data_IF_890571224348
#
_entry.id   IF_890571224348
#
_cell.length_a   1.000
_cell.length_b   1.000
_cell.length_c   1.000
_cell.angle_alpha   90.00
_cell.angle_beta   90.00
_cell.angle_gamma   90.00
#
_symmetry.space_group_name_H-M   'P 1'
#
loop_
_entity.id
_entity.type
_entity.pdbx_description
1 polymer ?
#
# COMPACT_ATOMS: atom_id res chain seq x y z
N UNK A 1 -19.45 47.59 38.73
CA UNK A 1 -18.74 47.17 37.59
C UNK A 1 -19.24 46.45 37.01
N UNK A 2 -20.10 45.83 36.01
CA UNK A 2 -20.48 44.72 34.98
C UNK A 2 -18.94 44.12 33.99
N UNK A 3 -18.33 43.16 35.27
CA UNK A 3 -17.49 42.11 34.22
C UNK A 3 -18.34 42.27 32.70
N UNK A 4 -17.49 42.23 31.69
CA UNK A 4 -18.08 42.48 30.93
C UNK A 4 -17.46 41.02 30.08
N UNK A 5 -18.55 40.13 30.19
CA UNK A 5 -18.22 38.50 30.23
C UNK A 5 -17.90 38.20 28.69
N UNK A 6 -18.00 39.16 27.81
CA UNK A 6 -17.68 38.86 26.17
C UNK A 6 -16.18 38.80 26.00
N UNK A 7 -15.24 39.46 27.05
CA UNK A 7 -14.03 39.63 26.76
C UNK A 7 -13.22 38.79 27.93
N UNK A 8 -13.74 37.17 28.36
CA UNK A 8 -12.91 36.81 28.95
C UNK A 8 -11.89 35.51 28.51
N UNK A 9 -10.97 35.44 28.55
CA UNK A 9 -9.89 35.04 27.71
C UNK A 9 -10.10 33.42 28.11
N UNK A 10 -10.93 32.96 29.17
CA UNK A 10 -10.78 31.53 29.18
C UNK A 10 -11.71 31.03 28.50
N UNK A 11 -13.31 31.66 28.02
CA UNK A 11 -13.60 30.97 26.76
C UNK A 11 -13.01 31.43 25.47
N UNK A 12 -12.13 32.61 25.05
CA UNK A 12 -11.70 32.10 23.81
C UNK A 12 -10.81 31.00 23.73
N UNK A 13 -9.78 31.05 25.43
CA UNK A 13 -9.02 29.53 25.15
C UNK A 13 -10.22 28.14 25.04
N UNK A 14 -10.79 27.77 25.36
CA UNK A 14 -11.89 26.60 24.95
C UNK A 14 -12.13 26.69 23.39
N UNK A 15 -12.58 27.87 22.70
CA UNK A 15 -12.93 27.76 21.43
C UNK A 15 -11.97 27.64 20.35
N UNK A 16 -10.77 28.27 20.32
CA UNK A 16 -9.23 27.98 20.37
C UNK A 16 -9.26 26.66 20.69
N UNK A 17 -8.73 25.53 21.64
CA UNK A 17 -8.25 24.31 21.38
C UNK A 17 -9.63 23.64 20.68
N UNK A 18 -10.80 23.79 20.50
CA UNK A 18 -11.71 22.87 19.33
C UNK A 18 -10.97 23.73 18.03
N UNK A 19 -11.24 24.64 17.87
CA UNK A 19 -10.63 25.05 16.30
C UNK A 19 -9.18 24.53 16.04
N UNK A 20 -8.38 24.50 17.37
CA UNK A 20 -6.64 23.29 16.80
C UNK A 20 -7.12 22.21 16.45
N UNK A 21 -8.04 21.78 17.58
CA UNK A 21 -8.15 20.25 17.70
C UNK A 21 -9.13 19.89 15.95
N UNK A 22 -9.52 20.79 15.79
CA UNK A 22 -10.14 20.59 14.45
C UNK A 22 -9.98 20.62 12.96
N UNK A 23 -8.94 21.60 12.95
CA UNK A 23 -7.67 21.62 12.14
C UNK A 23 -6.58 20.56 12.18
N UNK A 24 -6.40 20.38 13.05
CA UNK A 24 -5.73 18.37 13.25
C UNK A 24 -6.36 17.25 12.35
N UNK A 25 -7.53 17.47 12.76
CA UNK A 25 -8.41 16.00 12.13
C UNK A 25 -8.24 16.71 10.43
N UNK A 26 -8.83 18.01 10.00
CA UNK A 26 -8.85 17.96 8.97
C UNK A 26 -6.97 17.68 8.29
N UNK A 27 -6.20 18.11 8.77
CA UNK A 27 -4.68 17.98 8.74
C UNK A 27 -4.73 16.43 8.06
N UNK A 28 -5.07 15.81 9.22
CA UNK A 28 -4.88 14.13 9.04
C UNK A 28 -5.44 13.50 7.81
N UNK A 29 -7.22 13.74 7.92
CA UNK A 29 -8.13 13.69 6.72
C UNK A 29 -7.17 13.79 5.24
N UNK A 30 -6.97 15.18 5.20
CA UNK A 30 -6.26 15.98 4.26
C UNK A 30 -4.90 14.95 3.58
N UNK A 31 -4.43 14.38 4.95
CA UNK A 31 -2.99 13.48 4.29
C UNK A 31 -3.59 12.32 3.75
N UNK A 32 -4.42 11.37 4.21
CA UNK A 32 -4.83 10.80 4.18
C UNK A 32 -5.07 10.60 2.89
N UNK A 33 -6.23 11.13 2.50
CA UNK A 33 -6.25 11.72 0.63
C UNK A 33 -5.19 11.68 -0.11
N UNK A 34 -4.39 12.45 0.39
CA UNK A 34 -3.00 12.79 -0.37
C UNK A 34 -2.65 11.21 -0.59
N UNK A 35 -2.61 10.39 0.36
CA UNK A 35 -1.88 8.96 0.22
C UNK A 35 -2.88 8.07 -0.74
N UNK A 36 -4.10 8.08 -0.39
CA UNK A 36 -4.95 7.42 -0.97
C UNK A 36 -4.93 7.74 -2.54
N UNK A 37 -4.46 8.53 -2.98
CA UNK A 37 -4.73 9.28 -4.23
C UNK A 37 -3.00 8.94 -4.72
N UNK A 38 -1.88 8.79 -4.38
CA UNK A 38 -0.43 8.68 -4.28
C UNK A 38 -0.77 7.26 -4.66
N UNK A 39 -1.35 6.08 -4.21
CA UNK A 39 -1.86 4.97 -3.94
C UNK A 39 -2.47 4.39 -5.18
N UNK A 40 -3.06 5.32 -5.52
CA UNK A 40 -4.25 4.71 -7.08
C UNK A 40 -3.68 5.14 -7.83
N UNK A 41 -2.74 6.35 -8.22
CA UNK A 41 -1.89 6.86 -9.46
C UNK A 41 -0.72 5.55 -9.14
N UNK A 42 -0.02 5.04 -8.02
CA UNK A 42 1.03 4.29 -7.92
C UNK A 42 0.90 3.29 -8.90
N UNK A 43 -0.28 2.36 -8.26
CA UNK A 43 -1.36 1.11 -8.54
C UNK A 43 -1.53 0.99 -10.28
N UNK A 44 -2.01 2.44 -10.95
CA UNK A 44 -2.00 2.34 -12.51
C UNK A 44 -1.10 2.90 -13.08
N UNK A 45 -0.05 3.23 -12.71
CA UNK A 45 1.36 3.32 -13.20
C UNK A 45 2.27 2.47 -13.24
N UNK A 46 2.21 1.57 -12.43
CA UNK A 46 3.27 0.44 -11.66
C UNK A 46 2.90 -0.85 -11.98
N UNK A 47 1.84 -0.85 -11.48
CA UNK A 47 1.12 -2.55 -11.82
C UNK A 47 0.14 -2.49 -12.94
N UNK A 48 -0.32 -1.39 -14.00
CA UNK A 48 -1.04 -1.16 -14.83
C UNK A 48 -2.44 -1.51 -14.59
N UNK A 49 -3.22 -1.56 -13.54
CA UNK A 49 -4.44 -1.91 -12.85
C UNK A 49 -5.04 -0.82 -12.64
N UNK A 50 -6.18 -0.67 -12.69
CA UNK A 50 -7.26 0.79 -12.54
C UNK A 50 -8.10 -0.13 -11.39
N UNK A 51 -7.55 0.87 -10.37
CA UNK A 51 -8.55 0.87 -9.11
C UNK A 51 -9.98 0.76 -8.85
N UNK A 52 -10.63 0.09 -8.48
CA UNK A 52 -12.17 0.55 -8.39
C UNK A 52 -12.46 1.38 -7.09
N UNK A 53 -11.94 1.63 -6.28
CA UNK A 53 -12.18 2.85 -5.26
C UNK A 53 -11.59 4.31 -5.72
N UNK A 54 -12.57 5.08 -5.15
CA UNK A 54 -12.28 6.37 -5.62
C UNK A 54 -11.15 6.96 -4.79
N UNK A 55 -10.50 8.01 -4.75
CA UNK A 55 -9.44 8.26 -3.68
C UNK A 55 -9.99 8.45 -2.48
N UNK A 56 -11.44 9.24 -2.68
CA UNK A 56 -12.01 9.33 -1.47
C UNK A 56 -12.53 7.89 -0.50
N UNK A 57 -12.85 7.05 -1.04
CA UNK A 57 -13.26 6.03 -0.73
C UNK A 57 -12.19 5.19 -0.27
N UNK A 58 -10.67 5.10 -0.98
CA UNK A 58 -9.57 4.31 -0.57
C UNK A 58 -8.98 4.93 0.71
N UNK A 59 -9.43 6.31 0.82
CA UNK A 59 -8.53 6.95 2.05
C UNK A 59 -10.07 6.49 3.23
N UNK A 60 -11.10 6.76 3.16
CA UNK A 60 -11.65 6.04 3.92
C UNK A 60 -11.50 4.72 4.68
N UNK A 61 -11.53 3.54 3.89
CA UNK A 61 -11.34 2.28 4.04
C UNK A 61 -9.62 2.43 4.92
N UNK A 62 -8.71 3.28 4.49
CA UNK A 62 -7.46 3.71 5.32
C UNK A 62 -6.96 4.02 6.31
N UNK A 63 -8.48 5.03 6.84
CA UNK A 63 -8.51 5.53 7.84
C UNK A 63 -9.31 4.73 8.81
N UNK A 64 -10.83 3.67 8.43
CA UNK A 64 -11.67 2.96 8.69
C UNK A 64 -10.27 1.87 9.62
N UNK A 65 -9.47 1.43 8.74
CA UNK A 65 -8.57 0.45 8.58
C UNK A 65 -7.74 0.64 10.38
N UNK A 66 -7.34 2.33 10.22
CA UNK A 66 -6.18 2.71 11.19
C UNK A 66 -7.18 2.75 12.52
N UNK A 67 -8.67 2.68 12.36
CA UNK A 67 -9.26 3.22 13.59
C UNK A 67 -9.61 1.47 14.03
N UNK A 68 -9.99 0.50 13.36
CA UNK A 68 -10.61 -0.86 13.54
C UNK A 68 -9.22 -1.42 14.33
N UNK A 69 -8.19 -1.13 14.05
CA UNK A 69 -7.10 -2.21 13.79
C UNK A 69 -6.52 -3.06 13.29
N UNK A 70 -6.07 -3.23 12.09
CA UNK A 70 -6.07 -3.62 11.14
C UNK A 70 -4.88 -5.29 12.08
N UNK A 71 -5.98 -6.33 12.36
CA UNK A 71 -5.09 -7.56 12.32
C UNK A 71 -4.87 -8.68 11.19
N UNK A 72 -4.39 -9.82 11.56
CA UNK A 72 -4.19 -10.81 10.75
C UNK A 72 -5.24 -10.93 9.23
N UNK A 73 -5.07 -10.93 7.83
CA UNK A 73 -6.58 -11.18 7.19
C UNK A 73 -6.97 -9.90 6.52
N UNK A 74 -6.57 -8.68 7.19
CA UNK A 74 -7.49 -7.47 6.94
C UNK A 74 -6.61 -6.84 5.32
N UNK A 75 -5.29 -7.05 5.56
CA UNK A 75 -4.28 -6.98 4.44
C UNK A 75 -4.75 -7.41 3.22
N UNK A 76 -5.39 -8.43 2.62
CA UNK A 76 -5.74 -9.36 1.65
C UNK A 76 -7.42 -8.85 1.03
N UNK A 77 -8.12 -8.31 2.47
CA UNK A 77 -9.23 -7.59 2.15
C UNK A 77 -8.73 -6.30 1.40
N UNK A 78 -8.27 -5.54 1.80
CA UNK A 78 -7.83 -4.35 1.88
C UNK A 78 -7.51 -4.35 -0.02
N UNK A 79 -6.30 -5.26 -0.60
CA UNK A 79 -5.87 -5.92 -1.19
C UNK A 79 -6.65 -5.88 -2.18
N UNK A 80 -7.92 -7.15 -2.37
CA UNK A 80 -9.10 -7.08 -3.16
C UNK A 80 -9.83 -5.27 -3.36
N UNK A 81 -9.92 -4.85 -2.95
CA UNK A 81 -10.78 -4.32 -2.74
C UNK A 81 -9.84 -2.98 -3.30
N UNK A 82 -8.31 -2.64 -3.15
CA UNK A 82 -7.48 -1.69 -4.16
C UNK A 82 -7.64 -2.01 -5.49
N UNK A 83 -7.48 -3.17 -5.83
CA UNK A 83 -7.17 -4.13 -7.35
C UNK A 83 -7.64 -5.33 -7.43
N UNK A 84 -8.12 -5.85 -8.54
CA UNK A 84 -7.77 -6.85 -8.81
C UNK A 84 -6.60 -7.73 -9.70
N UNK A 85 -5.89 -8.26 -8.70
CA UNK A 85 -4.60 -9.16 -9.12
C UNK A 85 -4.80 -9.96 -9.76
N UNK A 86 -5.97 -10.58 -10.05
CA UNK A 86 -6.16 -11.56 -10.89
C UNK A 86 -5.25 -11.25 -12.52
N UNK A 87 -4.24 -11.96 -13.02
CA UNK A 87 -3.57 -11.65 -14.42
C UNK A 87 -2.35 -10.93 -14.23
N UNK A 88 -2.54 -10.21 -13.60
CA UNK A 88 -1.20 -9.46 -13.23
C UNK A 88 -0.18 -10.71 -12.58
N UNK A 89 1.44 -10.12 -13.27
CA UNK A 89 2.46 -11.26 -12.99
C UNK A 89 2.93 -10.89 -11.51
N UNK A 90 3.68 -11.81 -11.22
CA UNK A 90 4.30 -12.38 -9.66
C UNK A 90 5.28 -10.81 -9.54
N UNK A 91 5.45 -9.99 -10.67
CA UNK A 91 6.04 -8.85 -10.12
C UNK A 91 5.21 -7.51 -9.88
N UNK A 92 4.08 -7.78 -10.75
CA UNK A 92 3.49 -6.38 -10.24
C UNK A 92 2.78 -6.93 -9.22
N UNK A 93 1.89 -8.05 -8.72
CA UNK A 93 1.82 -8.27 -7.84
C UNK A 93 2.41 -7.67 -6.47
N UNK A 94 3.76 -8.50 -6.65
CA UNK A 94 4.54 -7.98 -5.26
C UNK A 94 4.51 -6.71 -4.97
N UNK A 95 4.90 -5.55 -6.26
CA UNK A 95 4.54 -3.98 -6.37
C UNK A 95 3.23 -3.38 -6.01
N UNK A 96 1.84 -4.15 -6.16
CA UNK A 96 1.31 -3.98 -5.55
C UNK A 96 1.41 -3.39 -3.88
N UNK A 97 1.64 -5.06 -3.90
CA UNK A 97 1.63 -5.05 -1.94
C UNK A 97 2.86 -4.20 -1.58
N UNK A 98 3.76 -4.15 -2.09
CA UNK A 98 4.90 -2.98 -1.73
C UNK A 98 4.22 -1.50 -1.67
N UNK A 99 3.47 -0.96 -2.39
CA UNK A 99 2.82 0.20 -2.46
C UNK A 99 1.78 0.51 -1.77
N UNK A 100 1.28 -0.73 -1.25
CA UNK A 100 0.06 -0.73 -0.07
C UNK A 100 0.35 -0.14 1.29
N UNK A 101 2.03 -0.91 1.20
CA UNK A 101 2.60 -0.96 2.34
C UNK A 101 3.17 0.13 2.97
N UNK A 102 3.81 0.97 1.54
CA UNK A 102 4.23 2.16 1.59
C UNK A 102 3.32 3.65 2.49
N UNK A 103 2.06 2.95 1.55
CA UNK A 103 1.44 4.14 1.99
C UNK A 103 0.35 3.81 3.27
N UNK A 104 0.34 2.52 4.09
CA UNK A 104 0.37 2.77 5.43
C UNK A 104 1.87 2.77 6.16
N UNK A 105 2.23 2.83 5.82
CA UNK A 105 3.53 3.31 6.30
C UNK A 105 3.90 4.72 6.12
N UNK A 106 3.72 5.51 5.64
CA UNK A 106 3.23 6.61 5.30
C UNK A 106 2.15 7.74 5.82
N UNK A 107 1.03 6.95 6.24
CA UNK A 107 -0.11 7.53 7.16
C UNK A 107 0.69 8.19 8.66
N UNK A 108 -0.29 9.27 9.29
CA UNK A 108 0.20 9.76 10.57
C UNK A 108 0.06 8.87 11.64
N UNK A 109 1.07 9.15 12.22
CA UNK A 109 1.29 8.31 13.79
C UNK A 109 0.38 8.53 14.30
N UNK A 110 -0.60 9.64 14.57
CA UNK A 110 -1.72 9.97 15.12
C UNK A 110 -2.62 9.92 14.74
N UNK A 111 -2.78 8.72 13.98
CA UNK A 111 -3.70 7.97 13.66
C UNK A 111 -4.18 6.66 14.33
N UNK A 112 -3.01 6.22 14.76
CA UNK A 112 -2.91 5.07 14.97
C UNK A 112 -3.01 4.98 16.91
N UNK A 113 -4.10 4.94 17.67
CA UNK A 113 -3.98 4.85 19.04
C UNK A 113 -2.44 4.49 19.57
N UNK A 114 -2.21 4.58 20.79
CA UNK A 114 -1.30 3.75 21.47
C UNK A 114 -0.90 2.22 21.01
N UNK A 115 -2.03 2.13 21.86
CA UNK A 115 -2.36 0.52 21.96
C UNK A 115 -2.32 -0.29 20.09
N UNK A 116 -2.81 0.46 19.96
CA UNK A 116 -2.89 0.17 18.15
C UNK A 116 -1.59 0.12 17.56
N UNK A 117 -0.12 0.35 17.90
CA UNK A 117 1.16 0.71 17.53
C UNK A 117 1.49 -0.45 17.24
N UNK A 118 1.28 -1.73 17.97
CA UNK A 118 1.78 -3.16 17.37
C UNK A 118 0.73 -3.90 16.16
N UNK A 119 0.00 -3.55 16.44
CA UNK A 119 -0.92 -3.67 15.04
C UNK A 119 -0.63 -3.31 13.85
N UNK A 120 -0.15 -2.36 14.03
CA UNK A 120 -0.01 -1.31 12.94
C UNK A 120 1.58 -1.96 12.18
N UNK A 121 2.44 -2.39 13.87
CA UNK A 121 3.51 -3.06 13.14
C UNK A 121 3.84 -4.42 12.21
N UNK A 122 2.71 -5.22 13.21
CA UNK A 122 2.09 -6.59 12.63
C UNK A 122 1.30 -6.21 10.92
N UNK A 123 0.57 -5.16 10.62
CA UNK A 123 0.28 -5.83 9.59
C UNK A 123 1.39 -5.19 8.87
N UNK A 124 2.23 -4.25 8.49
CA UNK A 124 3.47 -3.45 7.59
C UNK A 124 4.48 -4.75 7.49
N UNK A 125 4.31 -5.93 8.51
CA UNK A 125 5.29 -6.97 8.47
C UNK A 125 4.28 -7.93 7.60
N UNK A 126 2.97 -8.06 7.89
CA UNK A 126 2.13 -8.47 6.77
C UNK A 126 2.26 -8.54 5.55
N UNK A 127 2.12 -6.92 5.00
CA UNK A 127 2.05 -6.80 3.90
C UNK A 127 3.49 -6.67 2.88
N UNK A 128 4.41 -7.09 4.05
CA UNK A 128 5.72 -7.30 3.40
C UNK A 128 6.09 -8.95 3.28
N UNK A 129 5.41 -9.66 3.70
CA UNK A 129 5.63 -11.09 4.12
C UNK A 129 4.94 -11.00 2.60
N UNK A 130 3.66 -10.43 2.41
CA UNK A 130 2.69 -10.72 0.99
C UNK A 130 3.89 -9.92 -0.14
N UNK A 131 4.45 -9.10 -0.32
CA UNK A 131 5.18 -8.45 -1.19
C UNK A 131 5.88 -10.02 -1.61
N UNK A 132 7.05 -10.37 -0.57
CA UNK A 132 8.04 -11.37 -0.45
C UNK A 132 7.10 -12.70 -1.25
N UNK A 133 5.89 -13.23 -0.78
CA UNK A 133 5.66 -14.26 -1.12
C UNK A 133 5.23 -14.34 -2.68
N UNK A 134 4.83 -12.83 -3.34
CA UNK A 134 4.51 -12.65 -4.45
C UNK A 134 5.99 -13.01 -5.28
N UNK A 135 6.73 -12.20 -4.92
CA UNK A 135 8.45 -12.51 -5.56
C UNK A 135 8.78 -13.38 -5.65
N UNK A 136 8.27 -14.71 -4.30
CA UNK A 136 9.13 -15.99 -4.51
C UNK A 136 8.54 -16.93 -5.50
N UNK A 137 7.31 -16.28 -6.20
CA UNK A 137 6.75 -17.28 -7.56
C UNK A 137 6.97 -17.28 -8.66
N UNK A 138 8.30 -16.14 -8.95
CA UNK A 138 9.09 -15.87 -10.06
C UNK A 138 9.94 -17.37 -10.21
N UNK A 139 9.34 -17.73 -11.24
CA UNK A 139 9.98 -18.94 -12.02
C UNK A 139 11.77 -18.90 -11.82
N UNK A 140 12.29 -19.92 -11.73
CA UNK A 140 13.69 -19.71 -11.36
C UNK A 140 14.32 -19.84 -12.77
N UNK A 141 15.51 -18.58 -12.43
CA UNK A 141 16.19 -17.99 -13.45
C UNK A 141 16.81 -18.77 -14.41
N UNK A 142 16.99 -19.78 -15.70
CA UNK A 142 17.80 -20.67 -15.81
C UNK A 142 18.99 -20.68 -15.53
N UNK A 143 19.62 -21.67 -14.53
CA UNK A 143 21.17 -21.72 -14.39
C UNK A 143 21.96 -21.56 -15.58
N UNK A 144 23.39 -21.03 -15.32
CA UNK A 144 24.36 -20.88 -16.34
C UNK A 144 24.61 -22.54 -16.63
N UNK A 145 24.50 -23.26 -16.36
CA UNK A 145 24.48 -24.61 -17.02
C UNK A 145 23.27 -25.42 -18.18
N UNK A 146 22.17 -24.88 -17.75
CA UNK A 146 21.12 -24.80 -18.59
C UNK A 146 20.81 -24.14 -19.75
N UNK A 147 21.49 -22.64 -19.38
CA UNK A 147 21.79 -21.67 -20.58
C UNK A 147 22.61 -22.28 -21.47
N UNK A 148 23.78 -22.42 -20.94
CA UNK A 148 24.94 -23.60 -22.41
C UNK A 148 24.18 -24.81 -22.61
N UNK A 149 23.53 -25.78 -21.87
CA UNK A 149 22.97 -26.55 -22.60
C UNK A 149 21.74 -26.33 -23.68
N UNK A 150 21.43 -25.18 -23.18
CA UNK A 150 20.18 -24.88 -24.56
C UNK A 150 21.28 -24.07 -25.71
N UNK A 151 21.92 -23.74 -25.74
CA UNK A 151 22.30 -22.83 -26.90
C UNK A 151 23.42 -24.00 -27.34
N UNK A 152 24.06 -25.39 -26.70
CA UNK A 152 24.34 -26.65 -27.18
C UNK A 152 23.42 -27.54 -28.32
N UNK A 153 22.14 -27.53 -27.32
CA UNK A 153 21.07 -28.39 -27.91
C UNK A 153 20.71 -27.03 -29.46
N UNK A 154 20.28 -25.79 -29.37
CA UNK A 154 20.18 -25.14 -30.33
C UNK A 154 21.52 -25.85 -31.93
N UNK A 155 22.58 -25.44 -31.32
CA UNK A 155 23.46 -25.78 -32.21
C UNK A 155 23.61 -26.90 -33.24
N UNK A 156 23.97 -28.27 -31.68
CA UNK A 156 23.79 -29.34 -32.46
C UNK A 156 22.31 -29.66 -33.57
N UNK A 157 20.95 -29.06 -33.35
CA UNK A 157 19.75 -29.34 -33.93
C UNK A 157 19.80 -28.60 -35.47
N UNK A 158 20.87 -27.36 -35.77
CA UNK A 158 21.41 -26.37 -36.51
C UNK A 158 22.07 -27.49 -37.33
N UNK A 159 23.10 -27.92 -36.86
CA UNK A 159 23.92 -28.62 -37.46
C UNK A 159 23.55 -30.15 -38.09
N UNK A 160 22.19 -30.43 -37.84
CA UNK A 160 21.80 -31.66 -37.77
C UNK A 160 21.06 -31.57 -39.23
N UNK A 161 20.51 -30.31 -38.95
CA UNK A 161 19.17 -29.60 -40.31
C UNK A 161 20.40 -29.37 -41.11
N UNK A 162 21.13 -28.91 -41.31
CA UNK A 162 22.18 -28.63 -42.34
C UNK A 162 22.79 -30.45 -42.80
N UNK A 163 23.08 -30.93 -42.18
CA UNK A 163 23.63 -32.30 -43.05
C UNK A 163 22.82 -33.09 -43.34
N UNK A 164 21.32 -32.67 -43.70
CA UNK A 164 20.44 -33.56 -44.38
C UNK A 164 19.69 -32.68 -45.55
N UNK A 165 20.35 -31.49 -46.05
CA UNK A 165 19.91 -30.44 -46.96
C UNK A 165 21.17 -31.44 -47.59
#
# INVERSE_FOLDING_TARGET
MKSDLRNNPQRSMGRYWLAMSDAAAFTLVRSALAIAAKLRAGVAEQVHVVPPLSGPELAVALLTAADAGWGKGKATHLMAELADLKGVDCLGRAKAWTLLRDAVAELPTGLWALEKQALRRELLDELERQANAAKSELPPLPSKVELREQQWRETALALRAAARQ
#
